data_IF_964721162938
#
_entry.id   IF_964721162938
#
_cell.length_a   1.000
_cell.length_b   1.000
_cell.length_c   1.000
_cell.angle_alpha   90.00
_cell.angle_beta   90.00
_cell.angle_gamma   90.00
#
_symmetry.space_group_name_H-M   'P 1'
#
loop_
_entity.id
_entity.type
_entity.pdbx_description
1 polymer ?
#
# COMPACT_ATOMS: atom_id res chain seq x y z
N UNK A 1 -17.49 3.19 15.25
CA UNK A 1 -18.15 2.40 14.49
C UNK A 1 -18.42 1.40 14.84
N UNK A 2 -20.33 0.76 14.10
CA UNK A 2 -20.27 -0.74 14.94
C UNK A 2 -20.59 -1.70 13.19
N UNK A 3 -20.58 -3.00 13.74
CA UNK A 3 -19.67 -3.92 12.43
C UNK A 3 -21.00 -5.01 13.17
N UNK A 4 -22.23 -5.13 11.96
CA UNK A 4 -22.22 -6.45 12.45
C UNK A 4 -22.17 -7.46 11.64
N UNK A 5 -22.29 -8.67 11.36
CA UNK A 5 -22.10 -10.19 10.38
C UNK A 5 -23.52 -10.82 10.87
N UNK A 6 -23.95 -11.26 10.13
CA UNK A 6 -25.17 -12.12 9.94
C UNK A 6 -24.86 -13.15 9.10
N UNK A 7 -24.88 -14.35 9.56
CA UNK A 7 -24.76 -15.77 8.62
C UNK A 7 -24.01 -15.52 7.36
N UNK A 8 -22.69 -15.28 7.34
CA UNK A 8 -21.41 -15.55 6.55
C UNK A 8 -20.61 -16.58 7.85
N UNK A 9 -20.16 -17.48 7.06
CA UNK A 9 -19.61 -18.78 6.81
C UNK A 9 -19.54 -19.31 8.36
N UNK A 10 -19.18 -19.52 9.06
CA UNK A 10 -18.85 -20.07 10.08
C UNK A 10 -19.58 -19.44 11.57
N UNK A 11 -19.98 -17.63 11.47
CA UNK A 11 -20.43 -16.78 12.35
C UNK A 11 -21.88 -16.72 11.34
N UNK A 12 -22.88 -17.35 12.75
CA UNK A 12 -24.23 -16.92 12.63
C UNK A 12 -24.32 -15.25 12.92
N UNK A 13 -24.21 -14.86 13.93
CA UNK A 13 -24.00 -13.94 14.74
C UNK A 13 -22.77 -13.15 15.50
N UNK A 14 -22.79 -11.85 14.83
CA UNK A 14 -21.53 -11.06 15.54
C UNK A 14 -21.55 -9.68 15.39
N UNK A 15 -21.72 -8.76 16.80
CA UNK A 15 -21.74 -7.72 17.01
C UNK A 15 -20.48 -6.64 16.99
N UNK A 16 -19.49 -5.94 16.55
CA UNK A 16 -18.35 -5.82 16.85
C UNK A 16 -18.70 -4.14 17.08
N UNK A 17 -18.19 -3.72 17.86
CA UNK A 17 -17.72 -2.37 18.17
C UNK A 17 -16.48 -1.82 18.09
N UNK A 18 -16.19 -0.58 17.03
CA UNK A 18 -15.06 -0.42 17.03
C UNK A 18 -15.29 0.93 17.58
N UNK A 19 -14.02 1.32 18.63
CA UNK A 19 -14.05 2.39 19.20
C UNK A 19 -12.43 2.33 19.59
N UNK A 20 -11.61 2.49 18.58
CA UNK A 20 -10.18 3.17 18.42
C UNK A 20 -9.68 1.55 18.63
N UNK A 21 -8.53 0.92 19.15
CA UNK A 21 -8.32 -0.36 18.80
C UNK A 21 -9.02 -1.67 19.57
N UNK A 22 -9.43 -2.32 18.67
CA UNK A 22 -9.92 -3.49 18.71
C UNK A 22 -9.38 -4.99 18.00
N UNK A 23 -9.63 -5.79 19.33
CA UNK A 23 -8.44 -6.98 18.67
C UNK A 23 -9.25 -8.21 18.68
N UNK A 24 -9.17 -8.81 17.76
CA UNK A 24 -10.03 -10.29 17.16
C UNK A 24 -9.00 -11.20 17.55
N UNK A 25 -8.94 -12.25 18.93
CA UNK A 25 -8.43 -13.06 19.22
C UNK A 25 -9.63 -14.53 19.06
N UNK A 26 -8.79 -15.53 19.16
CA UNK A 26 -9.60 -16.98 19.64
C UNK A 26 -8.62 -17.94 18.67
N UNK A 27 -9.32 -19.51 19.16
CA UNK A 27 -8.56 -20.27 18.32
C UNK A 27 -8.66 -20.50 16.70
N UNK A 28 -7.70 -21.50 16.21
CA UNK A 28 -7.64 -21.45 14.42
C UNK A 28 -9.27 -22.03 14.21
N UNK A 29 -9.55 -21.46 13.32
CA UNK A 29 -11.25 -21.48 12.48
C UNK A 29 -12.11 -21.44 13.31
N UNK A 30 -12.14 -20.35 14.37
CA UNK A 30 -13.04 -19.66 15.12
C UNK A 30 -13.91 -18.69 14.68
N UNK A 31 -13.28 -18.15 13.17
CA UNK A 31 -13.59 -17.20 12.83
C UNK A 31 -13.47 -15.97 12.33
N UNK A 32 -12.22 -16.29 13.00
CA UNK A 32 -11.48 -14.69 13.11
C UNK A 32 -11.44 -13.91 11.72
N UNK A 33 -10.53 -14.69 10.79
CA UNK A 33 -10.26 -14.46 9.40
C UNK A 33 -11.20 -14.31 8.66
N UNK A 34 -12.66 -14.50 9.02
CA UNK A 34 -14.27 -14.51 8.06
C UNK A 34 -14.81 -13.38 8.55
N UNK A 35 -14.51 -12.67 9.80
CA UNK A 35 -14.69 -11.35 10.43
C UNK A 35 -13.91 -10.19 10.09
N UNK A 36 -12.39 -10.35 9.68
CA UNK A 36 -11.39 -10.03 9.20
C UNK A 36 -11.98 -9.28 7.33
N UNK A 37 -12.31 -10.96 6.68
CA UNK A 37 -13.05 -10.84 5.55
C UNK A 37 -13.95 -9.85 4.97
N UNK A 38 -15.08 -10.00 6.38
CA UNK A 38 -16.30 -9.66 5.85
C UNK A 38 -15.94 -8.02 6.22
N UNK A 39 -15.14 -7.54 7.31
CA UNK A 39 -14.83 -6.13 7.57
C UNK A 39 -13.99 -5.40 6.08
N UNK A 40 -12.56 -6.49 5.60
CA UNK A 40 -12.60 -5.92 4.43
C UNK A 40 -13.27 -5.49 3.06
N UNK A 41 -14.18 -6.45 3.18
CA UNK A 41 -15.38 -6.21 1.87
C UNK A 41 -16.43 -5.23 2.30
N UNK A 42 -16.74 -4.65 3.07
CA UNK A 42 -17.37 -3.54 3.56
C UNK A 42 -16.37 -2.34 3.37
N UNK A 43 -15.53 -2.42 3.22
CA UNK A 43 -14.57 -1.41 3.31
C UNK A 43 -13.99 -0.86 2.07
N UNK A 44 -13.60 -2.01 1.01
CA UNK A 44 -13.32 -1.89 0.31
C UNK A 44 -14.11 -0.95 -1.33
N UNK A 45 -15.65 -1.91 -0.76
CA UNK A 45 -16.78 -1.26 -1.86
C UNK A 45 -16.99 -0.04 -1.20
N UNK A 46 -16.67 0.39 -0.08
CA UNK A 46 -16.72 2.25 -0.08
C UNK A 46 -15.63 2.65 -0.65
N UNK A 47 -14.51 2.03 -1.05
CA UNK A 47 -13.32 3.03 -1.77
C UNK A 47 -13.91 3.48 -3.25
N UNK A 48 -13.20 4.55 -3.24
CA UNK A 48 -13.10 4.98 -4.64
C UNK A 48 -12.05 4.03 -5.47
N UNK A 49 -12.98 3.29 -6.06
CA UNK A 49 -12.05 2.07 -7.30
C UNK A 49 -11.63 3.23 -8.10
N UNK A 50 -12.41 4.11 -9.03
CA UNK A 50 -11.62 4.81 -9.96
C UNK A 50 -10.41 5.29 -9.39
N UNK A 51 -10.55 6.36 -8.38
CA UNK A 51 -9.22 7.47 -7.72
C UNK A 51 -8.28 5.80 -7.71
N UNK A 52 -8.19 4.84 -6.73
CA UNK A 52 -7.35 4.36 -6.80
C UNK A 52 -7.00 3.82 -7.69
N UNK A 53 -7.68 2.95 -8.86
CA UNK A 53 -7.33 2.83 -10.11
C UNK A 53 -6.26 3.57 -10.70
N UNK A 54 -6.33 5.38 -10.94
CA UNK A 54 -6.03 6.41 -11.65
C UNK A 54 -4.24 6.46 -10.97
N UNK A 55 -4.44 6.50 -9.53
CA UNK A 55 -3.30 6.65 -8.50
C UNK A 55 -2.62 5.23 -9.07
N UNK A 56 -3.24 4.12 -8.78
CA UNK A 56 -2.17 2.65 -8.98
C UNK A 56 -1.77 2.63 -10.73
N UNK A 57 -2.15 3.17 -11.66
CA UNK A 57 -1.92 3.17 -13.17
C UNK A 57 -0.54 4.43 -12.88
N UNK A 58 -0.69 5.51 -12.73
CA UNK A 58 0.39 6.83 -12.59
C UNK A 58 1.63 5.87 -11.96
N UNK A 59 1.62 5.61 -11.02
CA UNK A 59 2.86 5.11 -9.95
C UNK A 59 2.86 4.12 -11.07
N UNK A 60 2.65 3.02 -11.52
CA UNK A 60 2.90 2.24 -12.22
C UNK A 60 3.95 2.74 -13.57
N UNK A 61 3.68 4.06 -13.82
CA UNK A 61 4.14 5.08 -14.96
C UNK A 61 5.31 5.10 -14.64
N UNK A 62 5.24 6.17 -13.34
CA UNK A 62 6.40 6.77 -12.72
C UNK A 62 6.96 5.80 -12.65
N UNK A 63 6.72 4.02 -11.67
CA UNK A 63 7.90 3.47 -10.98
C UNK A 63 8.57 3.49 -12.69
N UNK A 64 7.83 2.75 -13.54
CA UNK A 64 8.66 1.96 -15.27
C UNK A 64 9.87 3.41 -15.86
N UNK A 65 9.41 4.48 -15.75
CA UNK A 65 10.05 5.94 -16.27
C UNK A 65 11.32 5.77 -15.22
N UNK A 66 11.29 5.89 -14.17
CA UNK A 66 12.24 6.08 -12.87
C UNK A 66 13.11 4.70 -12.94
N UNK A 67 12.52 3.77 -13.27
CA UNK A 67 13.84 2.46 -13.42
C UNK A 67 14.37 2.60 -14.91
N UNK A 68 13.79 3.01 -15.94
CA UNK A 68 14.97 3.67 -17.07
C UNK A 68 15.91 4.64 -16.51
N UNK A 69 15.53 5.35 -15.73
CA UNK A 69 16.75 7.24 -15.92
C UNK A 69 17.50 6.64 -14.73
N UNK A 70 17.26 5.61 -13.85
CA UNK A 70 17.94 5.26 -12.66
C UNK A 70 19.61 5.11 -13.14
N UNK A 71 19.66 4.45 -14.15
CA UNK A 71 21.35 4.12 -14.72
C UNK A 71 22.05 5.98 -15.36
N UNK A 72 21.09 6.41 -15.68
CA UNK A 72 21.58 8.06 -15.89
C UNK A 72 21.77 8.82 -15.01
N UNK A 73 21.10 8.57 -13.94
CA UNK A 73 21.20 9.37 -12.40
C UNK A 73 22.65 9.40 -11.87
N UNK A 74 23.03 8.23 -12.05
CA UNK A 74 24.63 7.71 -11.90
C UNK A 74 26.09 7.78 -12.63
N UNK A 75 25.34 8.05 -14.29
CA UNK A 75 26.46 8.37 -14.96
C UNK A 75 26.83 10.50 -14.73
N UNK A 76 25.28 10.92 -14.50
CA UNK A 76 25.48 12.62 -14.60
C UNK A 76 26.22 12.80 -13.33
N UNK A 77 25.74 11.67 -12.18
CA UNK A 77 26.28 12.47 -10.56
C UNK A 77 27.77 12.08 -11.23
N UNK A 78 28.73 10.96 -11.84
CA UNK A 78 29.86 10.91 -12.29
C UNK A 78 30.48 11.64 -13.01
N UNK A 79 29.92 12.33 -14.15
CA UNK A 79 30.24 13.53 -14.86
C UNK A 79 30.76 14.21 -14.20
N UNK A 80 29.80 15.22 -13.09
CA UNK A 80 29.92 16.17 -12.74
C UNK A 80 30.83 16.44 -11.70
N UNK A 81 31.44 15.18 -11.37
CA UNK A 81 32.50 14.80 -10.58
C UNK A 81 33.60 15.17 -11.18
N UNK A 82 33.83 14.30 -12.27
CA UNK A 82 35.20 14.56 -13.21
C UNK A 82 35.28 15.88 -13.87
N UNK A 83 34.14 16.82 -14.17
CA UNK A 83 34.45 17.99 -14.30
C UNK A 83 34.89 19.06 -13.49
N UNK A 84 34.97 18.66 -12.03
CA UNK A 84 35.75 19.42 -10.73
C UNK A 84 37.05 18.98 -10.74
N UNK A 85 37.36 17.77 -11.21
CA UNK A 85 38.75 17.34 -10.57
C UNK A 85 39.76 18.33 -11.83
N UNK A 86 39.53 18.33 -13.14
CA UNK A 86 39.87 19.04 -14.29
C UNK A 86 40.10 20.20 -13.94
N UNK A 87 39.72 21.21 -13.43
CA UNK A 87 39.40 22.69 -12.97
C UNK A 87 40.26 22.97 -11.89
N UNK A 88 40.62 22.19 -11.13
CA UNK A 88 41.64 21.65 -9.86
C UNK A 88 43.12 21.50 -10.44
N UNK A 89 42.98 20.88 -11.04
CA UNK A 89 44.50 20.30 -11.63
C UNK A 89 45.18 20.89 -12.45
N UNK A 90 44.53 21.90 -12.84
CA UNK A 90 45.09 23.26 -13.83
C UNK A 90 45.97 24.32 -12.92
N UNK A 91 45.72 24.26 -11.95
CA UNK A 91 46.22 25.20 -10.91
C UNK A 91 47.70 25.25 -9.90
#
# INVERSE_FOLDING_TARGET
MEFSIRGIGIIKEADIKMDGLTVIAGSNNSGKTTVGRALYAVTSAVEDLVEKQQQDQAKAVFYRIRKIVEPFDGWLSRSRYLSRKEVVSDR
#
